data_IF_622112549993
#
_entry.id   IF_622112549993
#
_cell.length_a   1.000
_cell.length_b   1.000
_cell.length_c   1.000
_cell.angle_alpha   90.00
_cell.angle_beta   90.00
_cell.angle_gamma   90.00
#
_symmetry.space_group_name_H-M   'P 1'
#
loop_
_entity.id
_entity.type
_entity.pdbx_description
1 polymer ?
#
# COMPACT_ATOMS: atom_id res chain seq x y z
N UNK A 1 -32.25 -8.90 -16.46
CA UNK A 1 -31.54 -7.38 -15.89
C UNK A 1 -29.85 -8.02 -15.60
N UNK A 2 -29.59 -9.29 -14.95
CA UNK A 2 -28.20 -9.92 -14.26
C UNK A 2 -27.60 -9.70 -15.67
N UNK A 3 -27.37 -10.56 -16.74
CA UNK A 3 -26.44 -10.44 -17.90
C UNK A 3 -26.33 -9.27 -18.43
N UNK A 4 -27.16 -8.01 -18.28
CA UNK A 4 -26.54 -6.76 -18.67
C UNK A 4 -25.49 -6.04 -17.65
N UNK A 5 -25.82 -6.04 -16.43
CA UNK A 5 -24.93 -5.90 -15.61
C UNK A 5 -23.70 -6.62 -15.14
N UNK A 6 -24.05 -7.95 -15.55
CA UNK A 6 -22.56 -9.16 -15.61
C UNK A 6 -22.11 -8.72 -16.78
N UNK A 7 -22.07 -7.94 -17.88
CA UNK A 7 -21.63 -7.49 -18.92
C UNK A 7 -21.15 -6.48 -18.95
N UNK A 8 -21.45 -4.94 -18.20
CA UNK A 8 -21.43 -3.71 -17.84
C UNK A 8 -19.94 -4.50 -16.82
N UNK A 9 -20.05 -4.93 -16.19
CA UNK A 9 -18.84 -5.19 -15.10
C UNK A 9 -17.61 -5.91 -15.31
N UNK A 10 -17.82 -6.91 -16.71
CA UNK A 10 -16.53 -7.64 -17.25
C UNK A 10 -16.24 -6.52 -17.89
N UNK A 11 -16.98 -5.78 -18.37
CA UNK A 11 -16.04 -4.35 -19.62
C UNK A 11 -15.29 -3.64 -18.74
N UNK A 12 -16.14 -2.99 -17.39
CA UNK A 12 -15.31 -2.09 -16.66
C UNK A 12 -14.36 -2.93 -15.93
N UNK A 13 -13.93 -4.40 -15.80
CA UNK A 13 -13.23 -4.63 -14.75
C UNK A 13 -11.89 -4.37 -15.68
N UNK A 14 -12.61 -5.45 -16.76
CA UNK A 14 -11.51 -5.45 -18.17
C UNK A 14 -10.48 -4.11 -18.69
N UNK A 15 -11.16 -3.13 -18.56
CA UNK A 15 -10.81 -1.98 -18.79
C UNK A 15 -9.66 -1.45 -17.96
N UNK A 16 -10.03 -1.61 -16.37
CA UNK A 16 -9.26 -1.51 -15.30
C UNK A 16 -8.22 -2.32 -15.55
N UNK A 17 -8.32 -3.44 -16.03
CA UNK A 17 -6.90 -4.52 -16.46
C UNK A 17 -7.18 -6.07 -15.50
N UNK A 18 -8.18 -5.88 -14.99
CA UNK A 18 -8.87 -6.85 -13.73
C UNK A 18 -10.24 -7.93 -14.29
N UNK A 19 -9.76 -8.77 -13.96
CA UNK A 19 -10.93 -10.16 -13.98
C UNK A 19 -11.40 -10.30 -12.61
N UNK A 20 -13.09 -10.48 -12.16
CA UNK A 20 -13.82 -10.69 -11.39
C UNK A 20 -14.85 -12.22 -11.80
N UNK A 21 -14.10 -13.14 -11.28
CA UNK A 21 -14.75 -14.62 -12.06
C UNK A 21 -16.53 -14.84 -11.76
N UNK A 22 -16.95 -14.03 -10.51
CA UNK A 22 -18.79 -14.09 -10.97
C UNK A 22 -19.26 -13.72 -9.70
N UNK A 23 -20.69 -13.53 -9.48
CA UNK A 23 -21.21 -12.74 -8.74
C UNK A 23 -21.14 -12.86 -7.41
N UNK A 24 -20.60 -14.11 -7.12
CA UNK A 24 -19.94 -14.17 -5.46
C UNK A 24 -18.87 -12.97 -4.91
N UNK A 25 -17.87 -13.48 -6.26
CA UNK A 25 -17.19 -12.12 -6.04
C UNK A 25 -17.13 -10.55 -5.56
N UNK A 26 -18.37 -10.08 -6.59
CA UNK A 26 -18.90 -9.05 -6.81
C UNK A 26 -19.52 -8.86 -5.31
N UNK A 27 -20.28 -9.06 -4.50
CA UNK A 27 -20.32 -8.91 -3.12
C UNK A 27 -19.50 -9.14 -2.57
N UNK A 28 -18.85 -9.77 -2.46
CA UNK A 28 -17.54 -9.66 -1.65
C UNK A 28 -16.57 -8.79 -1.44
N UNK A 29 -16.21 -8.26 -2.83
CA UNK A 29 -15.72 -6.97 -3.46
C UNK A 29 -15.96 -5.88 -3.49
N UNK A 30 -17.25 -5.90 -3.27
CA UNK A 30 -18.11 -4.99 -3.01
C UNK A 30 -18.74 -4.44 -1.50
N UNK A 31 -18.35 -5.30 -0.68
CA UNK A 31 -17.87 -5.27 0.82
C UNK A 31 -17.26 -4.36 1.35
N UNK A 32 -15.94 -4.60 0.44
CA UNK A 32 -14.22 -4.02 1.02
C UNK A 32 -14.63 -2.89 1.63
N UNK A 33 -14.01 -2.69 2.90
CA UNK A 33 -13.73 -1.04 3.57
C UNK A 33 -12.19 -0.72 3.64
N UNK A 34 -11.26 -1.56 3.55
CA UNK A 34 -10.14 -1.66 3.86
C UNK A 34 -9.30 -2.56 2.89
N UNK A 35 -8.33 -2.12 2.04
CA UNK A 35 -7.13 -2.76 1.67
C UNK A 35 -6.13 -2.38 2.11
N UNK A 36 -5.16 -3.98 1.92
CA UNK A 36 -3.95 -4.24 2.93
C UNK A 36 -3.05 -4.30 1.47
N UNK A 37 -1.72 -3.40 1.09
CA UNK A 37 -0.65 -3.61 0.40
C UNK A 37 0.58 -3.62 1.01
N UNK A 38 1.98 -3.80 0.24
CA UNK A 38 3.17 -3.97 0.56
C UNK A 38 3.37 -2.13 -0.01
N UNK A 39 4.17 -1.57 0.75
CA UNK A 39 4.64 -0.18 0.79
C UNK A 39 5.43 -0.54 -0.74
N UNK A 40 6.37 -1.40 -1.43
CA UNK A 40 6.96 -1.75 -3.16
C UNK A 40 5.84 -1.63 -3.74
N UNK A 41 4.41 -1.67 -3.55
CA UNK A 41 3.27 -1.34 -4.52
C UNK A 41 2.98 0.25 -4.22
N UNK A 42 3.48 1.04 -3.45
CA UNK A 42 3.13 2.48 -3.91
C UNK A 42 5.02 3.41 -4.22
N UNK A 43 5.66 2.66 -3.64
CA UNK A 43 6.78 2.97 -3.73
C UNK A 43 7.97 2.12 -4.87
N UNK A 44 8.28 2.53 -5.76
CA UNK A 44 8.81 1.46 -6.89
C UNK A 44 10.56 1.81 -6.67
N UNK A 45 11.42 1.02 -7.36
CA UNK A 45 13.11 0.89 -7.47
C UNK A 45 13.51 2.73 -7.39
N UNK A 46 12.45 3.87 -8.53
CA UNK A 46 12.73 4.76 -8.82
C UNK A 46 11.72 5.99 -7.83
N UNK A 47 11.45 5.56 -6.89
CA UNK A 47 10.88 6.56 -5.80
C UNK A 47 11.58 7.32 -4.68
N UNK A 48 12.84 6.97 -4.78
CA UNK A 48 13.55 7.09 -3.59
C UNK A 48 14.35 7.92 -4.47
N UNK A 49 15.00 9.46 -3.92
CA UNK A 49 15.84 10.03 -4.21
C UNK A 49 16.89 10.78 -3.34
N UNK A 50 18.25 10.58 -3.32
CA UNK A 50 18.82 11.13 -2.32
C UNK A 50 19.30 12.44 -2.34
N UNK A 51 18.98 13.55 -1.12
CA UNK A 51 19.16 14.50 -1.87
C UNK A 51 20.59 15.04 -0.74
N UNK A 52 20.65 14.98 0.30
CA UNK A 52 22.04 14.87 0.68
C UNK A 52 22.73 13.61 1.78
N UNK A 53 24.11 13.84 1.92
CA UNK A 53 24.88 12.65 2.48
C UNK A 53 25.39 13.88 3.78
N UNK A 54 25.45 13.59 5.20
CA UNK A 54 26.21 13.82 6.38
C UNK A 54 26.90 12.41 6.60
N UNK A 55 28.11 12.68 6.46
CA UNK A 55 29.32 12.10 7.21
C UNK A 55 30.05 12.76 9.00
N UNK A 56 29.70 11.88 9.16
CA UNK A 56 30.35 12.32 11.07
C UNK A 56 31.77 11.66 10.83
N UNK A 57 32.30 12.07 12.32
CA UNK A 57 33.45 11.63 11.98
C UNK A 57 33.94 10.22 12.47
N UNK A 58 35.39 9.77 12.09
CA UNK A 58 35.45 8.69 11.87
C UNK A 58 34.38 7.88 10.83
N UNK A 59 33.44 8.65 9.81
CA UNK A 59 32.75 7.65 8.61
C UNK A 59 33.74 8.70 7.16
N UNK A 60 33.50 7.33 6.18
CA UNK A 60 33.89 7.66 4.90
C UNK A 60 32.60 7.82 3.76
N UNK A 61 32.87 8.50 2.84
CA UNK A 61 31.35 8.66 2.04
C UNK A 61 31.32 7.33 1.45
N UNK A 62 32.39 7.13 0.45
CA UNK A 62 32.60 5.63 -0.13
C UNK A 62 32.40 4.50 0.38
N UNK A 63 32.69 4.34 1.80
CA UNK A 63 32.47 3.40 2.93
C UNK A 63 30.96 3.04 3.31
N UNK A 64 30.51 4.32 3.97
CA UNK A 64 28.65 4.45 3.86
C UNK A 64 28.31 4.05 3.12
N UNK A 65 28.44 4.55 1.81
CA UNK A 65 27.74 4.02 0.59
C UNK A 65 27.98 2.74 0.31
N UNK A 66 28.99 2.18 0.56
CA UNK A 66 29.34 0.36 0.50
C UNK A 66 28.55 -0.60 0.86
N UNK A 67 28.44 0.00 2.43
CA UNK A 67 27.92 -0.74 3.81
C UNK A 67 26.30 -0.55 3.13
N UNK A 68 25.94 1.24 3.08
CA UNK A 68 24.20 1.10 3.01
C UNK A 68 23.39 0.12 1.80
N UNK A 69 24.74 0.73 0.49
CA UNK A 69 24.09 -0.97 -0.79
C UNK A 69 24.37 -2.32 -0.49
N UNK A 70 25.24 -2.62 0.63
CA UNK A 70 25.32 -4.16 0.27
C UNK A 70 24.32 -4.60 1.90
N UNK A 71 23.72 -3.79 2.43
CA UNK A 71 22.69 -4.50 3.47
C UNK A 71 21.33 -4.34 2.62
N UNK A 72 21.03 -3.07 2.20
CA UNK A 72 19.95 -2.62 1.59
C UNK A 72 19.31 -3.24 0.40
N UNK A 73 20.68 -4.14 -0.21
CA UNK A 73 20.28 -4.80 -1.55
C UNK A 73 19.43 -5.99 -1.10
N UNK A 74 18.70 -6.16 -0.38
CA UNK A 74 17.75 -7.68 0.01
C UNK A 74 16.70 -6.59 0.31
N UNK A 75 16.43 -5.21 0.67
CA UNK A 75 15.53 -4.63 0.85
C UNK A 75 14.46 -4.01 0.52
N UNK A 76 13.65 -3.30 0.78
CA UNK A 76 12.52 -2.82 -0.06
C UNK A 76 12.93 -1.94 -1.31
N UNK A 77 12.15 -2.21 -2.48
CA UNK A 77 12.06 -1.88 -3.56
C UNK A 77 12.76 -0.26 -3.83
N UNK A 78 12.31 0.52 -3.25
CA UNK A 78 12.58 2.05 -3.08
C UNK A 78 14.45 2.28 -2.83
N UNK A 79 14.40 1.97 -1.81
CA UNK A 79 15.78 1.96 -0.62
C UNK A 79 17.08 0.83 -1.41
N UNK A 80 16.48 -0.29 -1.83
CA UNK A 80 17.58 -0.83 -2.60
C UNK A 80 17.62 -0.18 -4.19
N UNK A 81 16.72 0.31 -5.08
CA UNK A 81 16.70 1.01 -6.11
C UNK A 81 17.61 2.04 -6.15
N UNK A 82 17.14 2.74 -5.34
CA UNK A 82 18.52 4.24 -4.44
C UNK A 82 19.64 4.43 -4.31
N UNK A 83 20.39 3.00 -4.13
CA UNK A 83 21.27 2.47 -3.56
C UNK A 83 22.24 1.59 -4.49
N UNK A 84 21.50 0.79 -5.14
CA UNK A 84 21.95 0.71 -6.48
C UNK A 84 22.19 1.57 -7.65
N UNK A 85 21.25 2.58 -7.43
CA UNK A 85 21.92 3.64 -8.71
C UNK A 85 23.16 4.42 -8.33
N UNK A 86 23.15 4.86 -7.14
CA UNK A 86 24.11 5.54 -6.23
C UNK A 86 25.91 4.78 -6.63
N UNK A 87 25.38 3.54 -6.86
CA UNK A 87 26.70 2.82 -7.18
C UNK A 87 26.85 1.76 -8.49
N UNK A 88 25.62 3.12 -9.72
CA UNK A 88 25.85 1.95 -10.86
C UNK A 88 25.25 0.75 -11.65
N UNK A 89 24.77 0.01 -10.17
CA UNK A 89 24.52 -1.16 -10.63
C UNK A 89 25.40 -2.18 -10.25
N UNK A 90 26.68 -2.01 -9.86
CA UNK A 90 27.86 -2.45 -9.47
C UNK A 90 27.98 -3.55 -8.49
N UNK A 91 26.46 -4.54 -8.40
CA UNK A 91 26.71 -5.05 -7.36
C UNK A 91 27.98 -6.49 -6.79
N UNK A 92 29.14 -6.25 -8.03
CA UNK A 92 30.42 -7.00 -7.66
C UNK A 92 30.90 -6.47 -6.74
N UNK A 93 30.53 -5.04 -6.37
CA UNK A 93 31.67 -4.10 -5.47
C UNK A 93 30.89 -4.56 -3.95
N UNK A 94 29.85 -5.02 -3.62
CA UNK A 94 28.79 -5.22 -2.43
C UNK A 94 29.84 -6.32 -1.15
N UNK A 95 29.93 -5.75 -0.15
CA UNK A 95 30.01 -6.67 0.66
C UNK A 95 29.40 -7.35 0.98
N UNK A 96 29.81 -9.12 1.31
CA UNK A 96 28.88 -10.05 1.52
C UNK A 96 28.12 -9.70 3.09
N UNK A 97 26.71 -10.06 3.28
CA UNK A 97 26.45 -9.58 4.37
C UNK A 97 25.79 -11.31 5.11
N UNK A 98 25.81 -10.97 6.41
CA UNK A 98 25.23 -12.30 7.65
C UNK A 98 24.63 -11.81 8.07
N UNK A 99 23.56 -12.36 8.65
CA UNK A 99 22.36 -12.33 9.49
C UNK A 99 21.31 -11.12 9.49
N UNK A 100 21.34 -10.81 8.19
CA UNK A 100 20.26 -9.77 8.45
C UNK A 100 18.78 -9.75 8.96
N UNK A 101 18.83 -8.77 9.89
CA UNK A 101 17.82 -8.49 10.49
C UNK A 101 17.01 -7.33 9.95
N UNK A 102 15.65 -7.25 10.09
CA UNK A 102 14.73 -6.14 9.55
C UNK A 102 14.04 -6.19 10.72
N UNK A 103 13.89 -4.53 11.55
CA UNK A 103 13.12 -4.09 12.34
C UNK A 103 12.08 -2.94 12.02
N UNK A 104 10.76 -3.67 11.19
CA UNK A 104 9.88 -2.92 10.76
C UNK A 104 9.35 -1.28 11.33
N UNK A 105 9.26 -0.47 10.77
CA UNK A 105 9.30 0.99 11.65
C UNK A 105 10.55 1.30 11.76
N UNK A 106 11.75 0.83 12.10
CA UNK A 106 12.88 1.23 12.50
C UNK A 106 14.32 0.82 11.91
N UNK A 107 14.47 -0.16 11.37
CA UNK A 107 15.56 -0.35 10.25
C UNK A 107 16.14 -1.62 10.13
N UNK A 108 17.47 -1.95 9.49
CA UNK A 108 17.67 -2.97 9.53
C UNK A 108 19.27 -3.06 10.19
N UNK A 109 19.76 -4.40 11.12
CA UNK A 109 21.16 -4.69 11.09
C UNK A 109 21.56 -5.57 10.00
N UNK A 110 22.66 -6.13 10.20
CA UNK A 110 23.72 -7.09 9.27
C UNK A 110 24.98 -7.15 9.83
N UNK A 111 25.92 -8.10 9.97
CA UNK A 111 27.04 -8.30 9.88
C UNK A 111 27.61 -8.18 8.16
N UNK A 112 28.59 -7.34 8.01
CA UNK A 112 28.93 -6.71 6.78
C UNK A 112 30.59 -6.59 7.38
N UNK A 113 31.75 -7.38 6.33
CA UNK A 113 32.87 -7.04 6.40
C UNK A 113 33.73 -7.10 8.10
N UNK A 114 32.76 -7.99 8.54
CA UNK A 114 33.15 -8.16 9.82
C UNK A 114 32.91 -6.83 11.47
N UNK A 115 32.14 -6.46 10.44
CA UNK A 115 31.64 -5.15 11.49
C UNK A 115 29.78 -5.19 11.66
N UNK A 116 29.21 -4.75 12.39
CA UNK A 116 28.11 -4.88 12.72
C UNK A 116 27.61 -3.41 12.05
N UNK A 117 26.57 -3.82 11.16
CA UNK A 117 26.09 -2.48 10.28
C UNK A 117 24.76 -2.09 10.87
N UNK A 118 24.24 -0.95 11.20
CA UNK A 118 22.71 -0.40 11.06
C UNK A 118 22.33 0.30 10.48
N UNK A 119 21.36 0.29 9.60
CA UNK A 119 20.50 1.14 9.09
C UNK A 119 19.38 1.47 9.43
N UNK A 120 18.80 2.76 9.98
CA UNK A 120 17.55 2.97 10.18
C UNK A 120 17.32 4.48 10.77
N UNK A 121 16.39 4.31 11.12
CA UNK A 121 15.91 6.13 11.73
C UNK A 121 16.08 6.20 13.14
N UNK A 122 16.01 7.46 14.02
CA UNK A 122 16.21 7.66 15.11
C UNK A 122 16.11 7.25 15.92
N UNK A 123 14.92 6.44 16.52
CA UNK A 123 14.59 5.66 17.52
C UNK A 123 15.24 4.25 17.09
N UNK A 124 15.70 4.17 15.92
CA UNK A 124 16.13 2.81 16.28
C UNK A 124 17.90 2.81 16.65
N UNK A 125 18.28 4.02 16.23
CA UNK A 125 19.80 4.31 16.49
C UNK A 125 19.63 4.06 18.34
N UNK A 126 18.56 4.96 18.73
CA UNK A 126 18.48 5.43 20.05
C UNK A 126 18.91 3.94 20.89
N UNK A 127 17.69 3.18 20.72
CA UNK A 127 17.72 1.66 20.85
C UNK A 127 18.52 1.42 20.91
N UNK A 128 19.51 1.23 20.04
CA UNK A 128 21.31 0.24 19.89
C UNK A 128 21.76 1.19 20.67
N UNK A 129 21.42 2.38 21.29
CA UNK A 129 23.00 2.64 22.08
C UNK A 129 23.41 3.80 21.01
N UNK A 130 23.61 3.99 19.81
CA UNK A 130 24.19 4.66 19.14
C UNK A 130 24.13 6.37 19.22
N UNK A 131 25.34 7.07 19.89
CA UNK A 131 25.77 8.34 19.95
C UNK A 131 24.88 9.29 18.48
N UNK A 132 23.61 10.02 18.60
CA UNK A 132 23.20 10.97 17.63
C UNK A 132 23.67 12.42 17.84
N UNK A 133 23.06 13.12 16.60
CA UNK A 133 23.37 14.41 16.88
C UNK A 133 21.57 14.63 17.36
N UNK A 134 21.81 16.22 18.08
CA UNK A 134 20.71 17.18 18.41
C UNK A 134 19.33 16.62 17.42
N UNK A 135 18.20 16.59 18.02
CA UNK A 135 17.47 16.99 16.88
C UNK A 135 16.50 17.88 16.14
N UNK A 136 17.37 19.24 16.86
CA UNK A 136 17.60 20.28 15.93
C UNK A 136 18.12 20.33 14.67
N UNK A 137 19.12 19.60 14.96
CA UNK A 137 19.92 19.17 13.45
C UNK A 137 19.01 18.00 12.57
N UNK A 138 18.58 17.27 13.01
CA UNK A 138 18.46 16.17 12.10
C UNK A 138 16.85 16.95 11.82
N UNK A 139 16.07 18.04 12.50
CA UNK A 139 14.73 18.74 11.81
C UNK A 139 15.46 19.56 10.91
N UNK A 140 16.41 20.35 10.80
CA UNK A 140 16.91 21.26 9.71
C UNK A 140 17.44 21.06 8.36
N UNK A 141 17.92 19.64 8.33
CA UNK A 141 18.08 18.39 7.43
C UNK A 141 17.03 17.92 6.62
N UNK A 142 15.75 17.77 7.46
CA UNK A 142 14.36 17.08 6.66
C UNK A 142 13.40 18.11 6.56
N UNK A 143 14.56 19.62 6.83
CA UNK A 143 12.93 20.33 6.13
C UNK A 143 11.47 20.36 7.10
N UNK A 144 11.50 19.81 8.54
CA UNK A 144 10.83 20.03 9.10
C UNK A 144 9.77 18.48 9.09
N UNK A 145 10.52 17.72 8.70
CA UNK A 145 9.97 16.60 8.28
C UNK A 145 9.32 16.35 6.57
N UNK A 146 10.00 17.23 5.47
CA UNK A 146 9.44 17.22 4.13
C UNK A 146 10.63 15.93 3.64
N UNK A 147 11.39 15.87 4.20
CA UNK A 147 12.78 14.99 3.67
C UNK A 147 13.26 13.81 4.87
N UNK A 148 12.80 12.87 4.24
CA UNK A 148 13.44 11.66 5.13
C UNK A 148 14.78 11.17 5.42
N UNK A 149 14.56 10.80 6.55
CA UNK A 149 16.09 10.70 7.00
C UNK A 149 16.19 9.08 7.44
N UNK A 150 17.78 8.68 7.20
CA UNK A 150 17.98 7.51 7.28
C UNK A 150 19.50 7.29 7.30
N UNK A 151 20.02 6.53 9.30
CA UNK A 151 21.11 6.74 9.51
C UNK A 151 21.92 5.53 9.16
N UNK A 152 22.91 5.71 9.24
CA UNK A 152 24.18 4.57 9.36
C UNK A 152 24.98 4.36 10.63
N UNK A 153 25.19 3.66 11.27
CA UNK A 153 26.12 3.49 11.79
C UNK A 153 26.97 2.40 12.06
N UNK A 154 27.97 1.99 12.21
CA UNK A 154 29.46 1.21 11.90
C UNK A 154 29.74 0.63 13.34
N UNK A 155 29.60 -0.60 13.73
CA UNK A 155 30.26 -1.10 14.72
C UNK A 155 30.11 -0.14 16.48
N UNK A 156 28.43 0.52 16.58
CA UNK A 156 28.69 1.20 17.51
C UNK A 156 28.44 2.60 17.20
N UNK A 157 28.96 3.40 15.96
CA UNK A 157 29.36 4.68 15.81
C UNK A 157 28.72 5.32 14.76
N UNK A 158 28.15 5.90 14.78
CA UNK A 158 27.29 6.93 13.79
C UNK A 158 28.20 7.38 13.05
N UNK A 159 28.09 6.55 11.66
CA UNK A 159 29.45 7.35 10.09
C UNK A 159 28.36 8.08 9.04
N UNK A 160 27.46 7.67 8.89
CA UNK A 160 26.62 8.65 7.91
C UNK A 160 25.06 8.85 8.89
N UNK A 161 24.30 9.82 7.80
CA UNK A 161 23.03 10.35 8.06
C UNK A 161 22.38 11.07 6.25
N UNK A 162 21.65 10.01 5.66
CA UNK A 162 21.29 10.30 4.31
C UNK A 162 19.89 10.82 4.32
N UNK A 163 20.01 11.74 3.77
CA UNK A 163 18.38 12.67 3.26
C UNK A 163 18.11 12.53 1.80
N UNK A 164 16.52 12.00 2.29
CA UNK A 164 16.28 10.88 1.24
C UNK A 164 14.89 12.12 0.66
N UNK A 165 14.12 11.98 -0.23
CA UNK A 165 13.26 12.77 -1.05
C UNK A 165 12.29 11.40 -1.33
N UNK A 166 11.18 11.32 -1.19
CA UNK A 166 10.06 10.41 -1.99
C UNK A 166 9.42 11.20 -2.73
N UNK A 167 9.16 10.65 -4.19
CA UNK A 167 8.30 10.52 -5.30
C UNK A 167 7.28 9.37 -5.36
N UNK A 168 5.94 9.77 -6.07
CA UNK A 168 4.65 8.65 -5.87
C UNK A 168 4.65 8.17 -7.37
N UNK A 169 4.59 6.92 -7.28
CA UNK A 169 4.41 6.76 -8.41
C UNK A 169 2.86 6.98 -9.17
N UNK A 170 3.26 7.16 -10.85
CA UNK A 170 1.38 7.53 -11.14
C UNK A 170 0.50 6.27 -11.42
N UNK A 171 0.65 5.23 -11.35
CA UNK A 171 0.05 3.70 -10.97
C UNK A 171 -0.63 4.06 -9.45
N UNK A 172 0.55 3.55 -8.00
CA UNK A 172 -0.29 3.69 -6.97
C UNK A 172 -1.36 5.21 -6.72
N UNK A 173 -0.43 6.42 -7.44
CA UNK A 173 -1.76 7.77 -7.46
C UNK A 173 -3.27 7.69 -7.82
N UNK A 174 -3.26 7.03 -8.26
CA UNK A 174 -4.63 6.89 -9.47
C UNK A 174 -5.47 5.61 -8.27
N UNK A 175 -4.62 4.35 -7.62
CA UNK A 175 -5.40 3.56 -7.17
C UNK A 175 -5.78 4.15 -5.84
N UNK A 176 -4.94 5.12 -5.46
CA UNK A 176 -4.94 5.66 -4.07
C UNK A 176 -6.00 6.55 -4.16
N UNK A 177 -6.20 7.59 -5.41
CA UNK A 177 -7.44 8.35 -5.41
C UNK A 177 -8.48 7.66 -5.62
N UNK A 178 -8.77 6.52 -6.43
CA UNK A 178 -10.12 5.78 -6.10
C UNK A 178 -10.05 4.83 -4.78
N UNK A 179 -9.32 4.69 -4.34
CA UNK A 179 -9.66 3.92 -2.42
C UNK A 179 -10.50 5.32 -2.08
N UNK A 180 -10.08 6.83 -1.90
CA UNK A 180 -10.48 8.16 -1.25
C UNK A 180 -11.37 7.92 -1.92
N UNK A 181 -11.86 8.02 -3.08
CA UNK A 181 -13.30 8.30 -2.96
C UNK A 181 -14.39 6.96 -2.69
N UNK A 182 -13.96 6.11 -2.71
CA UNK A 182 -14.75 5.00 -1.85
C UNK A 182 -14.58 4.82 -0.44
N UNK A 183 -13.95 6.25 0.09
CA UNK A 183 -13.87 5.90 1.77
C UNK A 183 -13.20 4.43 1.95
N UNK A 184 -12.36 3.52 1.05
CA UNK A 184 -11.75 2.59 1.75
C UNK A 184 -10.63 2.71 2.33
N UNK A 185 -10.24 2.39 3.37
CA UNK A 185 -8.76 2.44 4.55
C UNK A 185 -7.67 2.05 3.59
N UNK A 186 -6.31 1.83 3.64
CA UNK A 186 -5.27 1.55 3.33
C UNK A 186 -4.24 1.60 4.44
N UNK A 187 -4.33 -0.20 5.40
CA UNK A 187 -3.08 -0.84 5.82
C UNK A 187 -1.70 -0.97 5.09
N UNK A 188 -0.77 -0.41 5.34
CA UNK A 188 0.35 -0.80 4.64
C UNK A 188 1.40 -1.46 5.67
N UNK A 189 1.67 -2.45 4.97
CA UNK A 189 3.07 -2.91 5.33
C UNK A 189 4.71 -2.66 4.77
N UNK A 190 5.36 -1.84 5.81
CA UNK A 190 6.27 -1.03 5.02
C UNK A 190 7.88 -1.63 6.14
N UNK A 191 8.43 -2.03 4.89
CA UNK A 191 10.14 -2.11 5.67
C UNK A 191 10.91 -0.73 5.85
N UNK A 192 10.70 -0.04 4.98
CA UNK A 192 11.06 1.08 4.77
C UNK A 192 11.15 2.30 5.97
N UNK A 193 12.43 2.15 7.03
CA UNK A 193 12.66 2.92 8.34
C UNK A 193 12.56 4.24 8.11
N UNK A 194 12.55 4.67 6.90
CA UNK A 194 12.30 6.18 6.75
C UNK A 194 11.09 6.93 6.55
N UNK A 195 9.97 5.67 5.92
CA UNK A 195 8.50 6.19 5.96
C UNK A 195 7.59 6.07 7.12
N UNK A 196 6.64 6.95 7.73
CA UNK A 196 5.60 6.97 8.38
C UNK A 196 4.28 7.13 7.35
N UNK A 197 3.32 6.66 8.06
CA UNK A 197 2.15 6.63 7.85
C UNK A 197 1.52 8.44 7.32
N UNK A 198 1.97 9.12 7.90
CA UNK A 198 2.21 10.90 7.06
C UNK A 198 2.57 10.88 6.18
N UNK A 199 3.83 10.81 5.99
CA UNK A 199 4.83 10.88 5.27
C UNK A 199 4.18 10.48 3.55
N UNK A 200 3.46 9.27 3.83
CA UNK A 200 2.94 8.29 2.52
C UNK A 200 2.00 9.37 2.03
N UNK A 201 1.32 9.70 3.06
CA UNK A 201 -0.24 10.34 2.90
C UNK A 201 -0.11 12.13 2.09
N UNK A 202 1.00 12.47 3.07
CA UNK A 202 1.49 13.64 2.09
C UNK A 202 2.05 13.51 0.51
N UNK A 203 2.82 12.62 0.39
CA UNK A 203 3.16 12.23 -0.80
C UNK A 203 2.12 11.91 -1.60
N UNK A 204 1.57 11.47 -1.52
CA UNK A 204 -0.23 11.02 -1.75
C UNK A 204 -1.50 11.76 -1.89
N UNK A 205 -0.97 13.19 -1.33
CA UNK A 205 -2.27 14.30 -1.12
C UNK A 205 -3.30 13.66 -0.87
N UNK A 206 -3.15 12.35 0.39
CA UNK A 206 -4.58 11.44 1.15
C UNK A 206 -4.85 12.43 2.28
N UNK A 207 -6.27 11.90 2.71
CA UNK A 207 -6.42 12.60 3.91
C UNK A 207 -5.74 11.76 4.98
N UNK A 208 -5.88 13.03 6.26
CA UNK A 208 -5.21 11.84 7.84
C UNK A 208 -5.81 11.14 8.01
N UNK A 209 -5.39 10.21 8.43
CA UNK A 209 -6.39 8.77 8.95
C UNK A 209 -6.48 7.65 7.87
N UNK A 210 -6.55 8.11 6.54
CA UNK A 210 -6.43 6.76 5.50
C UNK A 210 -5.35 5.98 5.39
N UNK A 211 -4.20 6.17 5.87
CA UNK A 211 -3.25 5.10 5.68
C UNK A 211 -3.02 5.25 7.50
N UNK A 212 -2.72 3.56 7.49
CA UNK A 212 -2.16 2.95 8.47
C UNK A 212 -0.55 2.07 8.46
N UNK A 213 -0.02 2.77 9.10
CA UNK A 213 1.44 1.59 8.57
C UNK A 213 0.89 0.62 9.91
N UNK A 214 1.51 -1.05 8.78
CA UNK A 214 1.49 -2.29 10.23
C UNK A 214 2.55 -2.59 10.87
N UNK A 215 2.53 -2.48 12.25
CA UNK A 215 3.49 -3.24 12.85
C UNK A 215 4.49 -4.23 12.82
N UNK A 216 4.95 -4.77 13.28
CA UNK A 216 5.74 -6.49 13.67
C UNK A 216 4.81 -7.30 13.70
N UNK A 217 4.16 -7.03 14.33
CA UNK A 217 3.31 -8.34 15.39
C UNK A 217 1.95 -8.53 14.32
N UNK A 218 1.78 -7.25 13.76
CA UNK A 218 0.22 -7.27 13.20
C UNK A 218 0.84 -7.72 11.74
N UNK A 219 2.01 -7.97 11.02
CA UNK A 219 2.75 -7.92 9.59
C UNK A 219 2.62 -9.99 9.53
N UNK A 220 2.96 -10.70 11.10
CA UNK A 220 3.12 -11.71 11.31
C UNK A 220 1.89 -12.37 11.37
N UNK A 221 0.86 -11.48 12.60
CA UNK A 221 -0.21 -12.12 12.22
C UNK A 221 -0.94 -12.55 10.92
N UNK A 222 -0.92 -11.50 10.23
CA UNK A 222 -1.49 -11.47 8.70
C UNK A 222 -1.07 -12.74 7.97
N UNK A 223 0.41 -12.46 7.66
CA UNK A 223 1.62 -13.76 7.16
C UNK A 223 1.15 -15.45 7.67
N UNK A 224 0.55 -15.40 9.35
CA UNK A 224 0.44 -16.59 9.78
C UNK A 224 -1.56 -16.77 9.29
N UNK A 225 -2.14 -16.13 9.25
CA UNK A 225 -3.29 -16.05 8.99
C UNK A 225 -3.42 -16.24 7.13
N UNK A 226 -2.72 -15.95 6.35
CA UNK A 226 -2.78 -16.12 5.05
C UNK A 226 -1.82 -17.90 4.77
N UNK A 227 -1.23 -18.18 5.71
CA UNK A 227 -1.01 -19.72 5.68
C UNK A 227 -1.91 -20.52 6.08
N UNK A 228 -2.64 -20.02 7.58
CA UNK A 228 -3.41 -21.18 7.79
C UNK A 228 -4.69 -21.09 6.76
N UNK A 229 -5.32 -20.01 5.87
CA UNK A 229 -6.02 -20.21 4.73
C UNK A 229 -5.96 -21.48 4.61
N UNK A 230 -6.76 -22.40 3.92
CA UNK A 230 -7.05 -23.44 3.71
C UNK A 230 -6.55 -23.35 1.81
N UNK A 231 -5.82 -24.27 1.58
CA UNK A 231 -5.06 -23.51 0.00
C UNK A 231 -6.44 -24.28 -0.72
N UNK A 232 -6.66 -23.28 -1.26
CA UNK A 232 -8.10 -23.52 -2.38
C UNK A 232 -7.45 -24.80 -3.08
N UNK A 233 -8.51 -25.67 -3.23
CA UNK A 233 -8.08 -26.87 -3.92
C UNK A 233 -8.70 -26.55 -5.37
N UNK A 234 -9.69 -25.86 -5.03
CA UNK A 234 -10.61 -25.35 -6.52
C UNK A 234 -10.56 -23.51 -6.51
N UNK A 235 -10.68 -23.33 -7.80
CA UNK A 235 -10.44 -22.13 -8.26
C UNK A 235 -11.25 -21.23 -7.98
N UNK A 236 -12.59 -21.32 -6.90
CA UNK A 236 -13.29 -20.69 -6.47
C UNK A 236 -12.99 -19.39 -5.61
N UNK A 237 -12.19 -19.37 -5.10
CA UNK A 237 -11.55 -18.55 -3.75
C UNK A 237 -10.96 -17.36 -4.26
N UNK A 238 -10.39 -17.37 -5.74
CA UNK A 238 -9.80 -15.86 -6.26
C UNK A 238 -11.15 -15.16 -6.24
N UNK A 239 -11.17 -14.21 -5.72
CA UNK A 239 -12.51 -13.33 -6.11
C UNK A 239 -11.77 -11.97 -6.89
N UNK A 240 -11.05 -11.70 -7.72
CA UNK A 240 -10.20 -11.24 -8.85
C UNK A 240 -8.73 -11.76 -9.09
N UNK A 241 -8.65 -11.54 -10.55
CA UNK A 241 -7.24 -11.21 -11.04
C UNK A 241 -7.09 -10.03 -11.62
N UNK A 242 -5.60 -8.93 -11.26
CA UNK A 242 -5.53 -7.86 -11.95
C UNK A 242 -4.03 -7.90 -12.35
N UNK A 243 -3.46 -7.10 -13.67
CA UNK A 243 -2.67 -7.34 -13.87
C UNK A 243 -1.74 -5.87 -13.79
N UNK A 244 -2.00 -4.95 -13.86
CA UNK A 244 -1.40 -3.93 -13.63
C UNK A 244 -1.07 -2.90 -12.67
N UNK A 245 -0.65 -3.90 -11.76
CA UNK A 245 -0.54 -2.91 -10.79
C UNK A 245 -1.52 -2.77 -9.71
N UNK A 246 -1.49 -1.35 -8.61
CA UNK A 246 -1.90 -0.77 -7.81
C UNK A 246 -3.28 -0.76 -8.33
N UNK A 247 -3.42 0.30 -9.57
CA UNK A 247 -4.38 1.20 -9.90
C UNK A 247 -5.73 0.03 -10.61
N UNK A 248 -5.15 -1.20 -11.32
CA UNK A 248 -5.96 -2.68 -11.66
C UNK A 248 -6.45 -2.90 -10.46
N UNK A 249 -6.09 -3.28 -8.98
CA UNK A 249 -6.41 -4.12 -8.39
C UNK A 249 -7.83 -3.00 -7.32
N UNK A 250 -7.69 -1.36 -7.66
CA UNK A 250 -8.90 -0.43 -7.09
C UNK A 250 -9.83 -0.36 -8.46
N UNK A 251 -9.24 -0.41 -9.53
CA UNK A 251 -10.63 -0.62 -10.18
C UNK A 251 -11.39 -1.61 -10.68
N UNK A 252 -10.90 -2.80 -10.15
CA UNK A 252 -11.84 -4.04 -9.84
C UNK A 252 -12.45 -3.83 -9.15
N UNK A 253 -12.34 -2.82 -8.03
CA UNK A 253 -12.63 -3.04 -6.28
C UNK A 253 -13.74 -2.03 -7.10
N UNK A 254 -13.94 -1.02 -7.49
CA UNK A 254 -14.58 0.25 -7.88
C UNK A 254 -16.06 -0.60 -9.10
N UNK A 255 -15.38 -1.59 -9.94
CA UNK A 255 -16.06 -2.43 -10.86
C UNK A 255 -16.83 -3.27 -10.19
N UNK A 256 -16.75 -3.40 -9.69
CA UNK A 256 -17.62 -4.53 -8.35
C UNK A 256 -18.37 -3.73 -7.69
N UNK A 257 -18.36 -2.96 -6.83
CA UNK A 257 -18.99 -2.04 -6.39
C UNK A 257 -20.10 -1.34 -7.25
N UNK A 258 -19.97 -0.91 -8.26
CA UNK A 258 -20.69 -0.37 -8.66
C UNK A 258 -21.51 -1.62 -9.67
N UNK A 259 -21.05 -2.27 -10.18
CA UNK A 259 -22.14 -3.67 -10.07
C UNK A 259 -23.02 -4.25 -9.19
N UNK A 260 -22.51 -3.88 -8.07
CA UNK A 260 -23.54 -4.39 -7.01
C UNK A 260 -24.30 -2.92 -6.56
N UNK A 261 -24.47 -1.73 -6.36
CA UNK A 261 -25.49 -0.76 -6.75
C UNK A 261 -25.97 -0.79 -7.78
N UNK A 262 -25.51 -1.03 -8.98
CA UNK A 262 -26.15 -0.93 -9.93
C UNK A 262 -27.77 -2.44 -9.87
N UNK A 263 -27.42 -2.97 -9.05
CA UNK A 263 -28.44 -4.41 -9.27
C UNK A 263 -29.24 -4.13 -8.10
N UNK A 264 -28.99 -3.27 -6.87
CA UNK A 264 -29.70 -2.96 -5.70
C UNK A 264 -30.73 -2.01 -6.03
N UNK A 265 -30.20 -1.17 -7.02
CA UNK A 265 -31.29 0.37 -7.66
C UNK A 265 -32.07 -0.62 -8.60
N UNK A 266 -31.72 -1.85 -9.75
CA UNK A 266 -32.74 -2.25 -10.26
C UNK A 266 -33.21 -2.77 -9.45
N UNK A 267 -33.52 -3.77 -8.71
CA UNK A 267 -34.00 -4.67 -7.44
C UNK A 267 -35.11 -3.62 -6.68
N UNK A 268 -34.48 -2.40 -6.21
CA UNK A 268 -35.41 -1.48 -6.03
C UNK A 268 -37.07 -0.60 -6.79
N UNK A 269 -35.68 -0.87 -7.98
CA UNK A 269 -36.92 -0.15 -9.31
C UNK A 269 -37.92 -0.95 -9.19
N UNK A 270 -37.73 -2.20 -9.97
CA UNK A 270 -38.72 -3.34 -9.77
C UNK A 270 -39.88 -3.77 -8.89
N UNK A 271 -39.35 -3.54 -6.92
CA UNK A 271 -40.39 -3.59 -6.18
C UNK A 271 -41.25 -2.07 -6.11
N UNK A 272 -40.69 -1.09 -6.16
CA UNK A 272 -41.39 -0.16 -6.54
C UNK A 272 -42.67 0.16 -7.80
N UNK A 273 -42.12 -0.62 -8.85
CA UNK A 273 -43.15 -1.04 -9.76
C UNK A 273 -44.25 -1.71 -9.76
N UNK A 274 -44.10 -2.85 -8.96
CA UNK A 274 -44.83 -4.43 -8.41
C UNK A 274 -45.97 -3.47 -7.31
N UNK A 275 -45.38 -2.54 -6.86
CA UNK A 275 -46.29 -2.10 -5.41
C UNK A 275 -47.09 -1.01 -6.63
N UNK A 276 -46.62 -0.09 -7.25
CA UNK A 276 -47.74 0.75 -8.54
C UNK A 276 -48.93 0.50 -8.71
N UNK A 277 -48.14 -1.15 -9.33
CA UNK A 277 -49.51 -1.91 -10.50
C UNK A 277 -50.50 -2.48 -9.32
N UNK A 278 -49.99 -3.16 -8.18
CA UNK A 278 -50.76 -3.74 -7.19
C UNK A 278 -51.70 -2.46 -6.74
N UNK A 279 -51.15 -1.07 -6.56
CA UNK A 279 -52.07 -0.37 -6.06
C UNK A 279 -53.11 0.42 -7.25
N UNK A 280 -52.86 0.57 -8.27
CA UNK A 280 -53.85 0.43 -9.39
C UNK A 280 -54.46 -0.52 -9.41
N UNK A 281 -54.62 -1.93 -9.78
CA UNK A 281 -54.97 -2.55 -9.63
C UNK A 281 -56.02 -2.94 -8.65
N UNK A 282 -56.22 -2.18 -7.44
CA UNK A 282 -56.82 -2.58 -6.40
C UNK A 282 -57.74 -1.29 -6.63
N UNK A 283 -57.05 0.20 -6.98
CA UNK A 283 -58.08 1.30 -7.47
C UNK A 283 -59.04 0.75 -8.15
N UNK A 284 -58.54 0.31 -9.81
CA UNK A 284 -59.89 0.14 -11.01
C UNK A 284 -60.82 -1.26 -10.38
N UNK A 285 -60.08 -2.27 -9.48
CA UNK A 285 -61.25 -3.04 -9.11
C UNK A 285 -62.51 -2.27 -8.07
N UNK A 286 -62.26 -1.22 -7.25
CA UNK A 286 -63.09 -0.74 -6.21
C UNK A 286 -64.03 0.43 -6.98
N UNK A 287 -63.25 0.76 -8.39
CA UNK A 287 -64.15 1.84 -9.01
C UNK A 287 -65.13 1.19 -10.22
N UNK A 288 -64.98 -0.55 -10.49
CA UNK A 288 -65.55 -1.05 -11.40
C UNK A 288 -66.64 -1.74 -10.41
N UNK A 289 -66.51 -1.70 -9.72
CA UNK A 289 -67.29 -1.97 -8.40
C UNK A 289 -68.36 -0.90 -7.78
N UNK A 290 -68.14 0.39 -7.54
CA UNK A 290 -68.99 1.71 -7.77
C UNK A 290 -69.76 1.32 -9.16
N UNK A 291 -69.45 1.42 -9.97
CA UNK A 291 -70.24 1.39 -11.75
C UNK A 291 -71.45 0.81 -11.89
N UNK A 292 -71.27 -0.25 -11.28
CA UNK A 292 -72.76 -1.73 -11.03
C UNK A 292 -73.19 -1.33 -9.91
N UNK A 293 -73.40 -0.26 -9.14
CA UNK A 293 -74.12 0.05 -8.35
C UNK A 293 -75.05 1.55 -8.94
N UNK A 294 -74.78 1.88 -9.85
CA UNK A 294 -75.61 2.95 -10.35
C UNK A 294 -76.37 2.63 -11.74
#
# INVERSE_FOLDING_TARGET
VAGVASLRLQRTAAAAGAVIPGWAAVEELGGVDTVQVDADELFTADSAMLEDIRIFKGGRIDRAILYSASVLNQSCAALRGLFRQIIEDRTDILYPIKDLEVHRGLGFAAWCDNNRVLIGNRAYMEREGVPLPELEYEQKHSQNGTLQILYLAVSGNLHAMFVLHYVGGRNAARGLEMLQKENIRLLVSCEDPSLTARQIAEVYHLPEGMVTLLDQEQCTSLAAAEQAAPAAENAETCCMIHTQGFASLTGGLRAAEQAQNAENSATTVQLVSVWFSVVIGVLLTYAGSVGMLS
#
